data_IF_324015802804
#
_entry.id   IF_324015802804
#
_cell.length_a   1.000
_cell.length_b   1.000
_cell.length_c   1.000
_cell.angle_alpha   90.00
_cell.angle_beta   90.00
_cell.angle_gamma   90.00
#
_symmetry.space_group_name_H-M   'P 1'
#
loop_
_entity.id
_entity.type
_entity.pdbx_description
1 polymer ?
#
# COMPACT_ATOMS: atom_id res chain seq x y z
N UNK A 1 14.31 -3.37 13.46
CA UNK A 1 13.04 -2.82 13.68
C UNK A 1 13.32 -1.11 14.00
N UNK A 2 12.84 -0.17 13.40
CA UNK A 2 12.67 1.16 13.48
C UNK A 2 12.02 1.70 15.00
N UNK A 3 12.94 1.59 15.68
CA UNK A 3 12.35 2.27 17.72
C UNK A 3 12.13 3.66 17.91
N UNK A 4 11.82 4.27 18.91
CA UNK A 4 11.85 5.45 19.35
C UNK A 4 13.30 6.04 18.34
N UNK A 5 14.48 5.59 18.79
CA UNK A 5 15.72 5.74 18.70
C UNK A 5 15.68 5.97 17.33
N UNK A 6 15.28 5.32 15.94
CA UNK A 6 15.24 5.65 14.94
C UNK A 6 14.28 6.73 13.96
N UNK A 7 13.01 7.11 14.95
CA UNK A 7 12.43 8.29 14.82
C UNK A 7 12.65 9.43 15.36
N UNK A 8 13.78 9.56 16.44
CA UNK A 8 14.42 10.59 16.99
C UNK A 8 15.61 11.01 15.87
N UNK A 9 16.56 9.95 15.73
CA UNK A 9 17.26 10.36 14.62
C UNK A 9 17.22 10.91 12.84
N UNK A 10 15.94 10.04 12.66
CA UNK A 10 14.85 10.78 11.59
C UNK A 10 14.44 12.13 11.80
N UNK A 11 14.21 12.47 12.82
CA UNK A 11 13.52 13.69 13.37
C UNK A 11 14.36 14.75 13.05
N UNK A 12 15.68 14.79 13.66
CA UNK A 12 17.13 15.54 13.98
C UNK A 12 17.51 15.49 12.81
N UNK A 13 17.50 14.76 11.51
CA UNK A 13 17.63 15.04 10.03
C UNK A 13 17.05 15.88 9.01
N UNK A 14 15.61 15.77 9.45
CA UNK A 14 14.83 16.45 8.90
C UNK A 14 13.71 17.72 9.74
N UNK A 15 14.43 18.72 10.10
CA UNK A 15 13.76 19.70 11.15
C UNK A 15 12.99 20.75 10.64
N UNK A 16 12.47 20.15 9.41
CA UNK A 16 11.05 21.32 8.27
C UNK A 16 10.18 20.53 8.42
N UNK A 17 10.07 19.46 9.18
CA UNK A 17 8.93 18.67 9.31
C UNK A 17 7.71 19.16 10.15
N UNK A 18 6.29 19.72 9.38
CA UNK A 18 5.34 19.80 10.70
C UNK A 18 4.92 18.99 11.35
N UNK A 19 4.99 18.53 12.51
CA UNK A 19 3.79 18.24 13.24
C UNK A 19 2.18 18.35 12.75
N UNK A 20 1.56 17.40 12.10
CA UNK A 20 0.07 18.47 12.54
C UNK A 20 -0.53 17.47 13.19
N UNK A 21 -1.49 17.83 13.89
CA UNK A 21 -2.75 17.57 14.53
C UNK A 21 -3.63 16.68 13.79
N UNK A 22 -3.66 15.54 14.24
CA UNK A 22 -4.85 14.88 13.29
C UNK A 22 -6.33 16.02 13.53
N UNK A 23 -6.59 16.29 12.59
CA UNK A 23 -8.09 17.20 12.25
C UNK A 23 -9.34 16.51 12.69
N UNK A 24 -10.02 16.35 13.24
CA UNK A 24 -11.34 16.21 13.71
C UNK A 24 -11.85 15.27 12.28
N UNK A 25 -12.49 14.15 11.71
CA UNK A 25 -13.35 14.58 10.58
C UNK A 25 -13.98 15.29 10.20
N UNK A 26 -13.89 15.94 9.76
CA UNK A 26 -14.98 17.14 8.73
C UNK A 26 -16.31 16.07 8.86
N UNK A 27 -17.05 17.48 9.04
CA UNK A 27 -18.87 17.06 8.70
C UNK A 27 -18.98 16.40 7.23
N UNK A 28 -18.01 16.75 6.52
CA UNK A 28 -18.20 16.53 5.21
C UNK A 28 -17.85 14.56 4.76
N UNK A 29 -16.80 14.43 5.87
CA UNK A 29 -16.39 13.37 5.73
C UNK A 29 -17.57 12.04 6.34
N UNK A 30 -17.87 12.87 7.43
CA UNK A 30 -19.14 11.77 8.59
C UNK A 30 -20.44 12.01 7.33
N UNK A 31 -20.29 12.94 6.65
CA UNK A 31 -22.09 13.02 5.57
C UNK A 31 -21.00 12.03 4.53
N UNK A 32 -20.38 11.93 4.06
CA UNK A 32 -19.83 11.09 3.06
C UNK A 32 -19.66 9.43 3.17
N UNK A 33 -20.05 8.82 4.18
CA UNK A 33 -20.46 7.61 5.06
C UNK A 33 -22.06 6.99 5.10
N UNK A 34 -22.66 8.35 4.77
CA UNK A 34 -24.09 7.83 5.17
C UNK A 34 -24.37 6.53 4.08
N UNK A 35 -25.61 5.81 4.84
CA UNK A 35 -26.01 4.44 3.78
C UNK A 35 -26.12 4.96 2.51
N UNK A 36 -26.85 5.89 2.21
CA UNK A 36 -27.29 6.18 0.63
C UNK A 36 -26.34 6.43 -0.28
N UNK A 37 -24.79 7.34 0.66
CA UNK A 37 -24.12 7.60 0.09
C UNK A 37 -23.25 6.51 -0.58
N UNK A 38 -22.83 5.50 0.47
CA UNK A 38 -22.16 4.33 0.25
C UNK A 38 -22.63 3.22 -0.42
N UNK A 39 -24.34 3.18 -0.64
CA UNK A 39 -25.21 2.17 -1.42
C UNK A 39 -24.93 2.65 -2.70
N UNK A 40 -25.18 3.75 -3.37
CA UNK A 40 -24.02 4.88 -4.59
C UNK A 40 -22.61 4.67 -4.91
N UNK A 41 -21.95 4.29 -4.33
CA UNK A 41 -20.82 4.10 -4.34
C UNK A 41 -20.91 2.18 -5.02
N UNK A 42 -20.78 1.82 -3.73
CA UNK A 42 -21.37 0.06 -4.47
C UNK A 42 -22.11 -0.53 -5.58
N UNK A 43 -22.63 -0.03 -6.09
CA UNK A 43 -23.72 0.34 -7.31
C UNK A 43 -22.85 0.75 -8.21
N UNK A 44 -22.39 1.66 -8.19
CA UNK A 44 -21.46 2.17 -9.42
C UNK A 44 -20.25 1.03 -9.83
N UNK A 45 -19.43 0.70 -8.26
CA UNK A 45 -18.67 -0.01 -8.52
C UNK A 45 -18.83 -1.43 -9.07
N UNK A 46 -20.19 -2.00 -8.48
CA UNK A 46 -20.88 -3.47 -9.47
C UNK A 46 -20.77 -3.20 -10.96
N UNK A 47 -21.34 -1.67 -11.48
CA UNK A 47 -21.85 -1.39 -12.62
C UNK A 47 -20.08 -1.07 -13.67
N UNK A 48 -18.99 -0.90 -12.99
CA UNK A 48 -17.76 -0.95 -13.68
C UNK A 48 -16.87 -2.36 -13.33
N UNK A 49 -17.36 -2.88 -12.33
CA UNK A 49 -17.35 -4.45 -12.49
C UNK A 49 -17.65 -5.31 -13.58
N UNK A 50 -19.13 -5.31 -13.36
CA UNK A 50 -19.32 -5.86 -14.84
C UNK A 50 -19.39 -5.07 -15.97
N UNK A 51 -18.87 -4.34 -16.17
CA UNK A 51 -18.66 -3.97 -17.79
C UNK A 51 -17.41 -3.97 -18.04
N UNK A 52 -16.07 -4.58 -17.18
CA UNK A 52 -14.90 -4.77 -17.59
C UNK A 52 -14.51 -6.38 -17.63
N UNK A 53 -14.12 -7.07 -18.49
CA UNK A 53 -13.66 -8.01 -18.53
C UNK A 53 -12.26 -8.76 -17.82
N UNK A 54 -11.55 -7.94 -17.26
CA UNK A 54 -10.48 -7.65 -16.50
C UNK A 54 -10.19 -6.18 -15.88
N UNK A 55 -10.06 -6.39 -14.75
CA UNK A 55 -8.98 -5.64 -13.89
C UNK A 55 -8.13 -4.65 -14.19
N UNK A 56 -7.60 -5.21 -15.29
CA UNK A 56 -6.68 -4.16 -16.20
C UNK A 56 -6.93 -3.10 -17.25
N UNK A 57 -8.19 -3.76 -17.14
CA UNK A 57 -8.98 -3.03 -18.75
C UNK A 57 -8.74 -1.59 -18.75
N UNK A 58 -8.20 -0.49 -19.47
CA UNK A 58 -8.01 0.63 -19.23
C UNK A 58 -6.81 0.90 -18.46
N UNK A 59 -5.86 0.04 -17.78
CA UNK A 59 -4.63 0.17 -17.20
C UNK A 59 -3.78 0.70 -18.03
N UNK A 60 -2.67 1.47 -18.01
CA UNK A 60 -1.44 2.10 -18.77
C UNK A 60 -0.60 0.19 -19.46
N UNK A 61 -0.11 0.91 -20.79
CA UNK A 61 0.93 -0.85 -21.02
C UNK A 61 1.75 -1.44 -20.06
N UNK A 62 1.86 -2.24 -19.54
CA UNK A 62 2.86 -3.23 -18.34
C UNK A 62 2.18 -2.83 -17.13
N UNK A 63 0.72 -2.50 -17.03
CA UNK A 63 -0.01 -2.57 -15.01
C UNK A 63 -0.04 -4.28 -15.66
N UNK A 64 -0.22 -4.55 -14.14
CA UNK A 64 0.27 -5.96 -13.41
C UNK A 64 -1.71 -5.90 -13.46
N UNK A 65 -2.01 -6.65 -13.70
CA UNK A 65 -3.59 -7.24 -12.60
C UNK A 65 -3.55 -8.68 -11.80
N UNK A 66 -3.03 -8.47 -11.13
CA UNK A 66 -3.02 -9.56 -10.11
C UNK A 66 -4.40 -9.37 -9.37
N UNK A 67 -5.08 -10.45 -9.14
CA UNK A 67 -6.16 -11.47 -8.34
C UNK A 67 -6.33 -12.15 -7.53
N UNK A 68 -6.50 -11.88 -6.53
CA UNK A 68 -7.21 -13.45 -5.80
C UNK A 68 -8.64 -13.81 -5.26
N UNK A 69 -9.21 -14.82 -5.58
CA UNK A 69 -10.88 -15.15 -5.27
C UNK A 69 -10.75 -14.66 -4.04
N UNK A 70 -10.00 -14.52 -2.95
CA UNK A 70 -10.75 -13.62 -1.74
C UNK A 70 -10.68 -12.35 -1.81
N UNK A 71 -9.88 -11.23 -2.53
CA UNK A 71 -9.34 -9.94 -2.75
C UNK A 71 -8.13 -9.82 -2.06
N UNK A 72 -7.83 -10.24 -1.31
CA UNK A 72 -6.49 -10.77 -0.14
C UNK A 72 -5.21 -10.69 -0.75
N UNK A 73 -4.24 -10.19 -0.70
CA UNK A 73 -2.68 -10.79 -1.37
C UNK A 73 -2.49 -11.56 -0.90
N UNK A 74 -1.55 -12.78 -1.39
CA UNK A 74 -0.76 -13.92 -0.85
C UNK A 74 0.56 -13.65 -1.45
N UNK A 75 1.10 -14.75 -0.58
CA UNK A 75 2.55 -14.69 -1.11
C UNK A 75 3.08 -14.95 -2.17
N UNK A 76 1.86 -16.01 -2.92
CA UNK A 76 2.80 -16.24 -4.53
C UNK A 76 3.10 -14.80 -5.49
N UNK A 77 1.78 -13.88 -5.47
CA UNK A 77 1.30 -12.65 -6.17
C UNK A 77 2.11 -12.05 -5.55
N UNK A 78 2.49 -12.12 -4.25
CA UNK A 78 3.22 -10.58 -3.54
C UNK A 78 4.92 -10.51 -4.64
N UNK A 79 5.33 -12.11 -4.55
CA UNK A 79 6.59 -12.21 -5.87
C UNK A 79 6.43 -11.99 -6.78
N UNK A 80 5.55 -12.07 -7.36
CA UNK A 80 5.03 -11.58 -8.80
C UNK A 80 5.21 -9.86 -9.16
N UNK A 81 4.34 -9.48 -7.76
CA UNK A 81 4.54 -8.21 -7.52
C UNK A 81 6.35 -7.38 -7.56
N UNK A 82 6.85 -8.16 -6.68
CA UNK A 82 8.12 -7.34 -6.37
C UNK A 82 8.92 -7.69 -7.61
N UNK A 83 8.91 -8.57 -8.07
CA UNK A 83 9.84 -8.69 -9.63
C UNK A 83 8.95 -7.47 -10.71
N UNK A 84 8.21 -7.14 -10.76
CA UNK A 84 7.27 -6.55 -11.73
C UNK A 84 8.08 -4.77 -10.92
N UNK A 85 8.10 -4.44 -9.54
CA UNK A 85 8.25 -3.14 -9.21
C UNK A 85 9.55 -3.09 -9.14
N UNK A 86 10.89 -3.93 -8.76
CA UNK A 86 12.02 -4.36 -9.41
C UNK A 86 12.38 -3.78 -10.57
N UNK A 87 11.32 -4.47 -11.72
CA UNK A 87 11.88 -3.90 -13.00
C UNK A 87 11.37 -2.63 -13.45
N UNK A 88 10.35 -1.95 -13.36
CA UNK A 88 9.68 -0.36 -13.34
C UNK A 88 10.88 0.09 -12.58
N UNK A 89 11.00 0.00 -11.33
CA UNK A 89 12.22 1.27 -10.39
C UNK A 89 13.60 0.90 -11.06
N UNK A 90 13.95 0.01 -11.68
CA UNK A 90 15.16 -0.39 -12.04
C UNK A 90 16.19 -0.25 -10.66
N UNK A 91 15.98 -0.63 -9.84
CA UNK A 91 15.92 -1.13 -8.59
C UNK A 91 17.47 -2.02 -8.78
N UNK A 92 18.94 -1.59 -7.91
CA UNK A 92 19.91 -2.03 -7.77
C UNK A 92 20.62 -1.76 -6.44
N UNK A 93 21.94 -2.28 -6.35
CA UNK A 93 22.30 -2.22 -5.28
C UNK A 93 23.12 -0.54 -5.53
N UNK A 94 23.30 -0.43 -6.74
CA UNK A 94 23.85 1.09 -6.96
C UNK A 94 22.53 1.99 -6.74
N UNK A 95 21.51 1.67 -6.97
CA UNK A 95 20.19 2.39 -7.42
C UNK A 95 19.49 1.78 -6.75
N UNK A 96 19.40 2.22 -5.13
CA UNK A 96 18.38 1.22 -3.81
C UNK A 96 17.02 2.31 -3.88
N UNK A 97 15.93 1.49 -4.19
CA UNK A 97 14.74 1.72 -3.87
C UNK A 97 14.04 1.83 -2.75
N UNK A 98 13.05 2.49 -2.07
CA UNK A 98 12.45 2.42 -0.83
C UNK A 98 10.90 1.69 -1.13
N UNK A 99 10.32 0.77 -0.53
CA UNK A 99 9.17 0.29 -0.24
C UNK A 99 8.49 0.63 0.36
N UNK A 100 7.39 1.05 0.64
CA UNK A 100 6.24 1.62 1.91
C UNK A 100 5.26 0.95 1.76
N UNK A 101 4.90 -0.22 2.54
CA UNK A 101 3.45 -0.94 2.95
C UNK A 101 3.52 -1.59 4.44
N UNK A 102 2.06 -1.96 4.21
CA UNK A 102 1.58 -2.19 5.53
C UNK A 102 1.98 -3.50 5.63
N UNK A 103 1.91 -4.22 7.15
CA UNK A 103 2.70 -5.01 7.90
C UNK A 103 1.16 -6.05 8.00
N UNK A 104 1.36 -6.56 6.45
CA UNK A 104 0.12 -7.79 6.23
C UNK A 104 1.17 -9.39 6.21
N UNK A 105 0.61 -10.68 7.09
CA UNK A 105 1.69 -11.43 7.20
C UNK A 105 2.22 -11.95 5.56
N UNK A 106 0.99 -11.68 4.55
CA UNK A 106 1.26 -12.08 2.86
C UNK A 106 2.82 -11.67 2.41
N UNK A 107 3.16 -9.95 3.18
CA UNK A 107 4.23 -9.61 2.60
C UNK A 107 5.71 -9.84 2.99
N UNK A 108 5.49 -10.92 3.81
CA UNK A 108 6.61 -11.15 4.43
C UNK A 108 7.27 -12.34 4.19
N UNK A 109 6.83 -13.14 2.93
CA UNK A 109 7.51 -14.70 2.18
C UNK A 109 9.17 -14.08 2.43
N UNK A 110 9.57 -15.15 2.96
CA UNK A 110 11.32 -15.10 2.64
C UNK A 110 12.11 -14.68 1.29
N UNK A 111 11.46 -16.17 0.17
CA UNK A 111 11.71 -15.43 -1.17
C UNK A 111 11.38 -13.84 -1.62
N UNK A 112 10.84 -13.28 -1.21
CA UNK A 112 10.19 -11.82 -1.27
C UNK A 112 11.41 -11.16 -0.49
N UNK A 113 11.64 -11.48 0.74
CA UNK A 113 12.67 -10.72 1.49
C UNK A 113 13.72 -10.35 0.91
N UNK A 114 14.75 -11.86 0.45
CA UNK A 114 15.73 -12.02 -0.63
C UNK A 114 16.14 -11.26 -1.47
N UNK A 115 14.63 -11.90 -2.84
CA UNK A 115 14.61 -10.83 -3.84
C UNK A 115 14.89 -9.35 -3.42
N UNK A 116 14.07 -8.88 -2.53
CA UNK A 116 13.92 -7.67 -2.37
C UNK A 116 16.04 -6.83 -1.98
N UNK A 117 16.18 -7.67 -0.50
CA UNK A 117 17.75 -7.41 -0.57
C UNK A 117 18.87 -7.65 -2.06
N UNK A 118 18.51 -8.58 -2.32
CA UNK A 118 19.66 -8.80 -3.71
C UNK A 118 19.40 -7.87 -4.65
N UNK A 119 18.14 -7.46 -4.78
CA UNK A 119 18.06 -5.71 -5.49
C UNK A 119 18.00 -4.95 -5.42
N UNK A 120 18.74 -4.50 -3.90
CA UNK A 120 18.56 -3.23 -3.38
C UNK A 120 17.33 -2.70 -2.89
N UNK A 121 16.13 -3.18 -2.59
CA UNK A 121 15.05 -2.91 -2.30
C UNK A 121 14.69 -2.66 -0.71
N UNK A 122 14.92 -1.51 -0.16
CA UNK A 122 14.53 -1.43 1.35
C UNK A 122 13.50 -1.82 1.17
N UNK A 123 12.48 -2.54 2.23
CA UNK A 123 11.13 -2.60 2.72
C UNK A 123 10.97 -1.73 4.08
N UNK A 124 10.18 -0.63 3.55
CA UNK A 124 9.71 -0.41 5.31
C UNK A 124 8.04 -0.70 5.26
N UNK A 125 7.68 -1.62 6.51
CA UNK A 125 6.45 -2.01 7.02
C UNK A 125 5.93 -0.56 7.71
N UNK A 126 4.34 -0.52 7.84
CA UNK A 126 4.18 0.77 8.97
C UNK A 126 3.64 -0.30 9.97
N UNK A 127 4.11 0.13 11.26
CA UNK A 127 3.79 -0.75 12.54
C UNK A 127 1.83 -0.38 12.51
N UNK A 128 0.85 -1.33 12.56
CA UNK A 128 -0.13 -1.30 13.44
C UNK A 128 -0.02 -0.43 14.64
N UNK A 129 -0.87 0.54 14.77
CA UNK A 129 -1.11 1.14 16.30
C UNK A 129 -2.25 0.56 16.59
N UNK A 130 -1.61 0.02 17.99
CA UNK A 130 -2.87 -0.63 18.69
C UNK A 130 -2.95 0.76 19.67
N UNK A 131 -4.21 0.76 19.07
CA UNK A 131 -5.06 1.80 20.14
C UNK A 131 -6.03 2.72 19.71
N UNK A 132 -7.43 2.57 19.75
CA UNK A 132 -8.39 3.03 19.33
C UNK A 132 -9.32 2.72 17.97
N UNK A 133 -10.05 2.16 17.78
CA UNK A 133 -11.22 1.15 16.84
C UNK A 133 -11.20 1.91 15.36
N UNK A 134 -10.06 2.24 14.88
CA UNK A 134 -10.17 2.57 13.45
C UNK A 134 -10.36 1.44 12.48
N UNK A 135 -11.05 1.47 11.53
CA UNK A 135 -11.84 0.01 10.49
C UNK A 135 -10.49 0.65 9.50
N UNK A 136 -9.23 0.73 8.89
CA UNK A 136 -8.87 1.13 8.15
C UNK A 136 -8.76 0.00 7.12
N UNK A 137 -9.55 0.46 5.65
CA UNK A 137 -9.74 0.02 4.78
C UNK A 137 -8.68 0.66 4.09
N UNK A 138 -8.14 -0.52 2.91
CA UNK A 138 -6.65 -0.11 2.25
C UNK A 138 -6.11 0.67 1.64
N UNK A 139 -5.25 1.28 2.11
CA UNK A 139 -4.16 1.84 1.43
C UNK A 139 -2.84 1.33 1.03
N UNK A 140 -3.58 0.81 -0.14
CA UNK A 140 -2.01 0.41 -1.22
C UNK A 140 -1.02 1.50 -1.61
N UNK A 141 -0.15 1.99 -1.36
CA UNK A 141 0.01 2.70 -2.29
C UNK A 141 1.20 1.77 -2.79
N UNK A 142 0.91 2.00 -4.46
CA UNK A 142 1.82 1.74 -5.33
C UNK A 142 1.92 2.61 -5.85
N UNK A 143 3.62 2.67 -5.52
CA UNK A 143 4.12 3.91 -6.91
C UNK A 143 4.59 3.21 -7.86
N UNK A 144 3.35 3.52 -8.78
CA UNK A 144 3.82 3.64 -10.24
C UNK A 144 3.04 5.05 -10.48
#
# INVERSE_FOLDING_TARGET
>A
MAGIDGLKSFRKRHNELSLRKPETCGFARATAFDKDTVNVFFDNLQEVYNGRSSFADGAPPGSLGLATSSGWMNSELFITTMKHFIKHTSSSMENPSLLIMDNHESHLSIEALDLAKENGVTILTLKRSTGYGIPRRKLIVLLT
#
